data_IF_583380282598
#
_entry.id   IF_583380282598
#
_cell.length_a   1.000
_cell.length_b   1.000
_cell.length_c   1.000
_cell.angle_alpha   90.00
_cell.angle_beta   90.00
_cell.angle_gamma   90.00
#
_symmetry.space_group_name_H-M   'P 1'
#
loop_
_entity.id
_entity.type
_entity.pdbx_description
1 polymer ?
#
# COMPACT_ATOMS: atom_id res chain seq x y z
N UNK A 1 1.86 0.59 -15.71
CA UNK A 1 0.91 0.61 -16.39
C UNK A 1 -0.51 1.16 -15.72
N UNK A 2 -0.88 2.14 -15.92
CA UNK A 2 -2.52 2.97 -15.49
C UNK A 2 -3.70 2.41 -16.60
N UNK A 3 -4.55 1.46 -16.04
CA UNK A 3 -5.58 1.21 -17.00
C UNK A 3 -7.06 1.92 -16.29
N UNK A 4 -7.72 2.54 -17.94
CA UNK A 4 -8.88 3.15 -17.52
C UNK A 4 -9.81 2.56 -18.26
N UNK A 5 -11.07 2.15 -17.70
CA UNK A 5 -12.83 1.12 -18.43
C UNK A 5 -13.39 2.74 -19.36
N UNK A 6 -12.90 2.43 -20.35
CA UNK A 6 -13.71 3.34 -21.23
C UNK A 6 -15.11 2.41 -22.21
N UNK A 7 -15.37 1.32 -21.76
CA UNK A 7 -17.16 0.39 -22.20
C UNK A 7 -17.81 1.67 -21.48
N UNK A 8 -17.89 2.34 -20.44
CA UNK A 8 -18.95 3.26 -20.08
C UNK A 8 -19.10 4.21 -20.57
N UNK A 9 -17.99 4.45 -20.77
CA UNK A 9 -17.91 6.18 -21.72
C UNK A 9 -18.29 6.22 -23.34
N UNK A 10 -18.89 4.85 -23.91
CA UNK A 10 -19.31 4.79 -25.18
C UNK A 10 -17.48 5.07 -26.42
N UNK A 11 -17.31 4.47 -25.49
CA UNK A 11 -15.86 4.37 -26.31
C UNK A 11 -15.91 3.03 -27.30
N UNK A 12 -15.15 3.03 -28.59
CA UNK A 12 -15.02 1.66 -29.16
C UNK A 12 -14.16 0.70 -28.80
N UNK A 13 -13.24 0.82 -27.75
CA UNK A 13 -12.75 -0.11 -26.88
C UNK A 13 -12.92 0.00 -25.46
N UNK A 14 -13.05 -1.39 -25.14
CA UNK A 14 -13.22 -1.55 -23.77
C UNK A 14 -12.29 -0.92 -22.61
N UNK A 15 -10.85 -1.01 -22.83
CA UNK A 15 -9.63 -0.65 -21.96
C UNK A 15 -8.93 0.44 -22.65
N UNK A 16 -8.09 0.89 -21.90
CA UNK A 16 -7.00 2.21 -22.67
C UNK A 16 -5.82 1.96 -21.12
N UNK A 17 -4.74 1.17 -22.45
CA UNK A 17 -3.37 0.96 -21.18
C UNK A 17 -2.76 2.32 -21.43
N UNK A 18 -2.01 2.88 -20.44
CA UNK A 18 -1.28 4.30 -20.40
C UNK A 18 0.04 3.82 -19.41
N UNK A 19 0.98 4.08 -20.19
CA UNK A 19 2.69 3.58 -19.83
C UNK A 19 2.87 5.34 -18.66
N UNK A 20 2.55 5.17 -18.02
CA UNK A 20 3.18 6.64 -16.80
C UNK A 20 4.72 6.94 -16.40
N UNK A 21 5.13 7.33 -16.94
CA UNK A 21 6.96 7.67 -16.17
C UNK A 21 7.08 8.90 -15.02
N UNK A 22 7.09 8.19 -14.29
CA UNK A 22 7.23 9.47 -12.73
C UNK A 22 9.02 9.11 -12.41
N UNK A 23 9.50 9.72 -12.06
CA UNK A 23 10.97 9.49 -11.57
C UNK A 23 10.22 9.47 -9.88
N UNK A 24 10.91 8.92 -9.17
CA UNK A 24 10.65 8.55 -7.82
C UNK A 24 11.22 9.22 -6.52
N UNK A 25 12.70 9.85 -7.60
CA UNK A 25 13.82 10.81 -6.18
C UNK A 25 14.93 9.71 -6.27
N UNK A 26 14.57 8.15 -6.15
CA UNK A 26 15.20 7.27 -5.63
C UNK A 26 14.32 6.35 -4.84
N UNK A 27 13.78 6.68 -3.85
CA UNK A 27 12.75 5.45 -2.98
C UNK A 27 11.28 5.64 -3.17
N UNK A 28 10.52 4.63 -3.43
CA UNK A 28 9.48 4.20 -3.75
C UNK A 28 8.48 4.73 -2.02
N UNK A 29 7.77 5.22 -1.58
CA UNK A 29 7.29 5.74 -0.49
C UNK A 29 5.53 5.15 -0.80
N UNK A 30 5.29 4.25 0.27
CA UNK A 30 3.92 3.94 0.24
C UNK A 30 3.61 4.54 1.95
N UNK A 31 2.68 5.39 2.51
CA UNK A 31 1.94 5.64 3.85
C UNK A 31 1.64 4.31 4.18
N UNK A 32 2.08 3.95 5.37
CA UNK A 32 1.52 2.63 6.46
C UNK A 32 0.13 2.91 6.92
N UNK A 33 -0.38 3.74 6.35
CA UNK A 33 -1.98 3.66 7.09
C UNK A 33 -2.73 3.50 5.46
N UNK A 34 -2.09 3.48 4.61
CA UNK A 34 -2.79 2.51 3.08
C UNK A 34 -3.36 0.97 3.41
N UNK A 35 -2.24 0.25 4.26
CA UNK A 35 -2.66 -1.01 4.61
C UNK A 35 -3.26 -1.00 5.87
N UNK A 36 -4.36 -0.84 6.89
CA UNK A 36 -4.98 -0.37 7.11
C UNK A 36 -6.14 -0.44 6.74
N UNK A 37 -7.15 -1.07 6.90
CA UNK A 37 -8.73 -0.72 7.06
C UNK A 37 -9.46 0.10 7.75
N UNK A 38 -10.52 0.78 6.68
CA UNK A 38 -10.91 2.40 7.32
C UNK A 38 -12.03 1.71 8.33
N UNK A 39 -12.97 0.36 8.04
CA UNK A 39 -14.02 0.31 9.24
C UNK A 39 -13.90 -1.40 10.01
N UNK A 40 -12.62 -1.95 9.99
CA UNK A 40 -12.10 -2.79 10.73
C UNK A 40 -10.87 -2.68 11.35
N UNK A 41 -11.11 -2.61 12.98
CA UNK A 41 -10.06 -1.81 13.47
C UNK A 41 -8.58 -3.03 14.26
N UNK A 42 -8.76 -4.08 13.16
CA UNK A 42 -7.86 -5.61 13.77
C UNK A 42 -7.47 -5.90 12.17
N UNK A 43 -7.75 -5.24 11.03
CA UNK A 43 -8.11 -5.60 9.57
C UNK A 43 -6.84 -4.97 9.13
N UNK A 44 -5.91 -5.84 8.43
CA UNK A 44 -4.92 -5.04 7.53
C UNK A 44 -4.35 -5.92 6.28
N UNK A 45 -4.42 -5.19 5.30
CA UNK A 45 -3.97 -5.25 3.85
C UNK A 45 -2.86 -4.92 3.30
N UNK A 46 -2.21 -5.80 2.68
CA UNK A 46 -1.43 -5.87 1.93
C UNK A 46 -0.71 -6.62 0.32
N UNK A 47 -0.37 -6.13 -0.49
CA UNK A 47 -0.49 -6.77 -2.06
C UNK A 47 -1.63 -5.88 -2.61
N UNK A 48 -2.26 -6.27 -3.81
CA UNK A 48 -2.66 -5.48 -4.75
C UNK A 48 -3.73 -5.20 -4.25
N UNK A 49 -4.62 -5.54 -3.14
CA UNK A 49 -5.61 -5.06 -2.44
C UNK A 49 -5.85 -3.88 -1.11
N UNK A 50 -4.31 -3.57 -0.88
CA UNK A 50 -4.31 -2.14 -0.38
C UNK A 50 -4.72 -0.53 -0.62
N UNK A 51 -5.02 0.10 0.33
CA UNK A 51 -5.62 1.10 -0.25
C UNK A 51 -5.28 2.24 -1.41
N UNK A 52 -5.71 2.16 -2.10
CA UNK A 52 -5.33 3.22 -3.40
C UNK A 52 -6.64 3.74 -4.32
N UNK A 53 -5.99 4.83 -4.72
CA UNK A 53 -7.08 4.90 -6.37
C UNK A 53 -6.03 3.93 -7.24
N UNK A 54 -6.74 3.70 -8.54
CA UNK A 54 -6.69 3.05 -9.66
C UNK A 54 -5.20 3.76 -10.26
N UNK A 55 -5.11 4.68 -10.01
CA UNK A 55 -3.56 5.16 -10.66
C UNK A 55 -2.48 5.30 -9.45
N UNK A 56 -2.70 4.67 -8.21
CA UNK A 56 -1.98 4.46 -7.27
C UNK A 56 -1.35 3.31 -6.94
N UNK A 57 -2.73 2.30 -7.76
CA UNK A 57 -2.04 1.15 -7.74
C UNK A 57 -1.16 0.74 -9.17
N UNK A 58 -0.66 1.62 -9.74
CA UNK A 58 0.05 1.19 -11.13
C UNK A 58 1.41 1.11 -10.70
N UNK A 59 2.20 1.76 -10.38
CA UNK A 59 3.26 1.77 -9.62
C UNK A 59 3.98 0.05 -8.72
N UNK A 60 3.40 0.40 -7.55
CA UNK A 60 3.66 -0.47 -6.38
C UNK A 60 2.69 -1.77 -6.58
N UNK A 61 1.81 -2.17 -7.57
CA UNK A 61 1.70 -3.31 -7.66
C UNK A 61 2.67 -4.82 -7.87
N UNK A 62 3.83 -4.50 -8.18
CA UNK A 62 4.97 -5.39 -8.65
C UNK A 62 5.44 -5.97 -7.48
N UNK A 63 6.06 -7.43 -7.70
CA UNK A 63 6.50 -8.42 -6.87
C UNK A 63 7.25 -7.67 -5.25
N UNK A 64 8.39 -6.92 -5.73
CA UNK A 64 9.11 -6.38 -4.97
C UNK A 64 8.54 -5.65 -3.58
N UNK A 65 7.32 -4.65 -4.35
CA UNK A 65 6.96 -3.91 -3.51
C UNK A 65 6.01 -4.72 -2.61
N UNK A 66 5.37 -5.35 -3.05
CA UNK A 66 3.88 -6.31 -2.61
C UNK A 66 4.61 -7.71 -1.72
N UNK A 67 5.95 -7.95 -1.60
CA UNK A 67 6.38 -8.33 -0.77
C UNK A 67 7.37 -7.48 0.50
N UNK A 68 7.55 -6.17 -0.09
CA UNK A 68 8.11 -5.57 1.31
C UNK A 68 6.69 -4.99 1.94
N UNK A 69 5.14 -4.79 1.04
CA UNK A 69 3.93 -4.63 2.21
C UNK A 69 3.55 -5.97 2.75
N UNK A 70 4.03 -6.96 2.33
CA UNK A 70 3.89 -8.08 3.38
C UNK A 70 4.48 -7.87 4.36
N UNK A 71 6.07 -7.75 4.47
CA UNK A 71 6.89 -7.29 5.85
C UNK A 71 6.36 -6.67 6.23
N UNK A 72 6.38 -5.04 6.36
CA UNK A 72 5.80 -4.24 7.08
C UNK A 72 4.21 -4.76 7.57
N UNK A 73 3.56 -5.07 6.81
CA UNK A 73 2.10 -5.50 7.76
C UNK A 73 2.41 -6.60 8.67
N UNK A 74 3.50 -7.57 8.39
CA UNK A 74 3.23 -8.68 9.57
C UNK A 74 4.50 -8.24 10.64
N UNK A 75 5.49 -7.47 10.48
CA UNK A 75 5.92 -6.56 12.21
C UNK A 75 5.17 -5.81 12.04
N UNK A 76 4.11 -4.78 11.86
CA UNK A 76 2.75 -3.69 12.54
C UNK A 76 1.88 -5.11 13.15
N UNK A 77 1.94 -6.88 12.63
CA UNK A 77 1.21 -7.20 13.81
C UNK A 77 1.90 -7.53 15.03
N UNK A 78 3.31 -7.88 14.80
CA UNK A 78 3.70 -8.37 16.19
C UNK A 78 3.62 -7.17 16.90
N UNK A 79 4.52 -5.69 16.42
CA UNK A 79 3.80 -4.52 17.25
C UNK A 79 2.51 -4.65 17.63
N UNK A 80 1.42 -4.74 17.47
CA UNK A 80 -0.01 -4.59 17.68
C UNK A 80 0.27 -5.59 18.98
N UNK A 81 0.42 -6.89 18.27
CA UNK A 81 0.46 -7.87 19.96
C UNK A 81 1.54 -7.11 20.71
N UNK A 82 2.61 -5.76 20.88
CA UNK A 82 3.75 -6.14 21.98
C UNK A 82 3.02 -4.88 22.67
N UNK A 83 2.53 -4.22 21.93
CA UNK A 83 2.08 -2.58 22.50
C UNK A 83 0.14 -2.73 22.85
N UNK A 84 -0.27 -4.04 22.61
CA UNK A 84 -1.57 -3.75 22.81
C UNK A 84 -2.17 -3.18 22.20
N UNK A 85 -1.93 -2.77 20.38
CA UNK A 85 -2.60 -1.31 20.30
C UNK A 85 -3.13 -1.85 19.36
N UNK A 86 -3.85 -1.75 18.27
CA UNK A 86 -4.69 -1.48 17.03
C UNK A 86 -3.20 -1.28 16.01
N UNK A 87 -3.35 -1.62 14.71
CA UNK A 87 -2.75 -1.15 13.73
C UNK A 87 -2.71 0.37 13.05
N UNK A 88 -3.70 1.08 13.49
CA UNK A 88 -3.81 2.88 13.03
C UNK A 88 -3.48 2.96 14.73
N UNK A 89 -2.83 2.44 15.62
CA UNK A 89 -2.00 2.84 16.99
C UNK A 89 -0.85 2.53 16.47
N UNK A 90 -0.31 1.96 15.92
CA UNK A 90 1.04 1.31 15.43
C UNK A 90 1.55 2.85 14.61
N UNK A 91 0.73 2.85 13.84
CA UNK A 91 1.12 4.11 12.27
C UNK A 91 1.09 5.06 12.82
N UNK A 92 0.55 5.25 14.35
CA UNK A 92 0.70 6.81 15.32
C UNK A 92 1.77 7.07 16.19
N UNK A 93 1.95 5.91 16.38
CA UNK A 93 2.24 5.64 17.84
C UNK A 93 3.49 5.32 18.02
N UNK A 94 3.96 4.17 16.78
CA UNK A 94 5.08 3.03 16.75
C UNK A 94 5.42 2.79 15.48
N UNK A 95 5.23 3.88 14.81
CA UNK A 95 6.12 4.32 13.39
C UNK A 95 7.17 4.41 13.32
N UNK A 96 7.84 4.93 14.60
CA UNK A 96 9.80 5.28 14.33
C UNK A 96 10.35 3.36 14.19
N UNK A 97 9.33 2.48 15.42
CA UNK A 97 9.22 1.40 15.77
C UNK A 97 9.49 0.21 14.09
N UNK A 98 8.45 0.55 14.33
CA UNK A 98 8.00 -0.44 12.48
C UNK A 98 9.05 0.08 11.26
N UNK A 99 9.80 1.11 11.29
CA UNK A 99 10.32 2.06 10.16
C UNK A 99 12.07 1.11 10.67
N UNK A 100 12.12 1.37 11.61
CA UNK A 100 13.96 0.02 12.00
C UNK A 100 13.10 -1.17 11.51
N UNK A 101 12.57 -1.70 11.69
CA UNK A 101 12.11 -3.24 12.05
C UNK A 101 12.31 -4.06 10.21
N UNK A 102 11.65 -2.84 9.56
CA UNK A 102 11.88 -2.67 7.68
C UNK A 102 12.80 -1.97 7.26
N UNK A 103 14.11 -2.03 8.24
CA UNK A 103 15.39 -2.13 7.90
C UNK A 103 15.42 -0.41 6.92
N UNK A 104 14.32 0.25 7.47
CA UNK A 104 14.43 2.16 7.32
C UNK A 104 14.62 2.50 8.68
N UNK A 105 16.17 3.17 8.48
CA UNK A 105 16.89 3.88 9.18
C UNK A 105 16.20 5.24 9.41
#
# INVERSE_FOLDING_TARGET
>A
DSHYQLALTGASEDFLSKALFHSTGGMYYIPFRCFVARDLGNLMMAGRCFSCSHIGLCGPRVMKTCGQMGIATGYAAALCKKHNASPLEVGKSHIQELRKLVGYA
#
